data_IF_174848553018
#
_entry.id   IF_174848553018
#
_cell.length_a   1.000
_cell.length_b   1.000
_cell.length_c   1.000
_cell.angle_alpha   90.00
_cell.angle_beta   90.00
_cell.angle_gamma   90.00
#
_symmetry.space_group_name_H-M   'P 1'
#
loop_
_entity.id
_entity.type
_entity.pdbx_description
1 polymer ?
#
# COMPACT_ATOMS: atom_id res chain seq x y z
N UNK A 1 -0.90 -3.02 -60.85
CA UNK A 1 -2.18 -2.63 -60.08
C UNK A 1 -2.43 -1.45 -59.59
N UNK A 2 -3.70 -0.98 -60.63
CA UNK A 2 -3.99 0.54 -60.36
C UNK A 2 -4.75 0.70 -59.06
N UNK A 3 -4.71 0.48 -57.59
CA UNK A 3 -5.48 1.40 -56.63
C UNK A 3 -6.29 2.17 -57.23
N UNK A 4 -7.77 1.80 -56.37
CA UNK A 4 -8.71 2.56 -56.63
C UNK A 4 -8.69 3.88 -55.63
N UNK A 5 -8.93 5.34 -55.77
CA UNK A 5 -8.74 6.28 -55.38
C UNK A 5 -9.43 6.21 -53.55
N UNK A 6 -10.45 5.55 -53.45
CA UNK A 6 -10.88 4.73 -52.06
C UNK A 6 -10.07 3.90 -51.81
N UNK A 7 -9.62 3.06 -52.25
CA UNK A 7 -8.50 1.75 -51.28
C UNK A 7 -7.22 2.39 -50.77
N UNK A 8 -6.61 3.79 -51.68
CA UNK A 8 -5.77 4.27 -51.21
C UNK A 8 -6.25 5.25 -50.14
N UNK A 9 -7.14 6.45 -49.72
CA UNK A 9 -7.85 6.32 -48.77
C UNK A 9 -8.49 5.60 -47.72
N UNK A 10 -8.24 4.75 -47.86
CA UNK A 10 -8.70 3.59 -46.82
C UNK A 10 -7.15 3.21 -46.27
N UNK A 11 -6.60 2.73 -46.96
CA UNK A 11 -5.08 2.54 -46.37
C UNK A 11 -4.37 3.53 -46.00
N UNK A 12 -4.47 4.73 -46.36
CA UNK A 12 -4.16 6.32 -45.59
C UNK A 12 -4.39 6.18 -44.39
N UNK A 13 -5.80 6.14 -44.02
CA UNK A 13 -6.80 5.98 -42.78
C UNK A 13 -6.54 5.30 -42.04
N UNK A 14 -6.37 3.89 -42.70
CA UNK A 14 -5.80 2.70 -41.52
C UNK A 14 -4.46 2.78 -40.72
N UNK A 15 -3.61 3.19 -41.55
CA UNK A 15 -2.19 3.75 -41.61
C UNK A 15 -2.07 5.25 -40.17
N UNK A 16 -2.79 5.91 -40.66
CA UNK A 16 -3.33 6.89 -39.62
C UNK A 16 -3.72 6.56 -38.06
N UNK A 17 -4.96 5.47 -38.56
CA UNK A 17 -5.47 4.78 -37.15
C UNK A 17 -4.29 4.06 -36.51
N UNK A 18 -3.46 3.34 -37.11
CA UNK A 18 -2.33 2.33 -36.61
C UNK A 18 -1.40 3.19 -35.92
N UNK A 19 -0.62 4.32 -36.78
CA UNK A 19 0.54 4.96 -36.53
C UNK A 19 0.26 6.23 -35.27
N UNK A 20 -0.86 6.80 -35.27
CA UNK A 20 -1.50 7.62 -34.71
C UNK A 20 -1.44 7.25 -32.89
N UNK A 21 -1.83 5.87 -32.51
CA UNK A 21 -1.82 5.40 -31.02
C UNK A 21 -0.14 4.90 -30.58
N UNK A 22 0.52 4.45 -31.68
CA UNK A 22 1.33 3.79 -31.61
C UNK A 22 2.78 5.07 -31.31
N UNK A 23 2.87 6.83 -32.12
CA UNK A 23 3.54 7.30 -31.92
C UNK A 23 3.40 7.84 -30.86
N UNK A 24 1.59 8.58 -30.11
CA UNK A 24 1.03 8.79 -28.63
C UNK A 24 1.93 7.75 -27.77
N UNK A 25 2.29 6.91 -28.20
CA UNK A 25 2.67 5.34 -26.48
C UNK A 25 3.48 5.97 -26.78
N UNK A 26 4.79 5.44 -27.82
CA UNK A 26 5.92 6.30 -27.94
C UNK A 26 6.26 6.92 -27.38
N UNK A 27 5.71 8.26 -27.58
CA UNK A 27 5.85 9.74 -26.87
C UNK A 27 5.91 9.55 -25.33
N UNK A 28 4.93 9.10 -24.97
CA UNK A 28 4.31 8.83 -23.94
C UNK A 28 5.01 8.25 -23.17
N UNK A 29 6.02 6.92 -23.33
CA UNK A 29 6.68 6.16 -22.60
C UNK A 29 8.41 7.17 -22.94
N UNK A 30 8.35 7.77 -23.56
CA UNK A 30 9.60 8.19 -23.83
C UNK A 30 10.00 9.65 -22.79
N UNK A 31 8.30 10.27 -22.49
CA UNK A 31 8.17 11.29 -21.67
C UNK A 31 8.32 11.18 -19.99
N UNK A 32 7.17 10.29 -19.89
CA UNK A 32 6.32 10.01 -18.72
C UNK A 32 6.91 8.72 -18.08
N UNK A 33 7.67 7.81 -18.97
CA UNK A 33 8.74 7.01 -18.57
C UNK A 33 9.67 6.18 -18.22
N UNK A 34 10.68 6.50 -19.11
CA UNK A 34 11.88 6.30 -19.57
C UNK A 34 12.72 7.26 -18.60
N UNK A 35 12.40 8.29 -18.19
CA UNK A 35 13.03 9.47 -17.70
C UNK A 35 13.46 9.46 -16.14
N UNK A 36 11.94 8.32 -15.58
CA UNK A 36 12.27 7.88 -14.17
C UNK A 36 12.31 6.42 -13.86
N UNK A 37 12.65 6.87 -12.80
CA UNK A 37 13.25 5.55 -11.68
C UNK A 37 11.99 4.84 -10.96
N UNK A 38 11.16 5.42 -10.32
CA UNK A 38 10.50 5.24 -9.58
C UNK A 38 9.04 5.64 -9.60
N UNK A 39 8.21 4.57 -9.43
CA UNK A 39 6.71 4.97 -10.50
C UNK A 39 5.56 4.68 -9.05
N UNK A 40 5.10 5.07 -8.29
CA UNK A 40 3.94 4.72 -7.42
C UNK A 40 2.73 5.80 -8.12
N UNK A 41 2.41 5.32 -9.15
CA UNK A 41 0.91 5.90 -8.94
C UNK A 41 -0.57 6.32 -8.22
N UNK A 42 -1.41 7.56 -8.34
CA UNK A 42 -1.76 7.48 -7.39
C UNK A 42 -3.34 6.23 -7.90
N UNK A 43 -3.76 5.47 -6.61
CA UNK A 43 -4.71 4.78 -7.10
C UNK A 43 -5.96 5.66 -5.90
N UNK A 44 -6.98 5.74 -6.95
CA UNK A 44 -8.21 6.56 -6.05
C UNK A 44 -9.12 5.17 -5.22
N UNK A 45 -10.20 5.26 -4.19
CA UNK A 45 -10.99 4.66 -3.52
C UNK A 45 -12.35 5.30 -4.80
N UNK A 46 -12.53 3.69 -5.53
CA UNK A 46 -13.85 3.87 -5.96
C UNK A 46 -14.83 3.40 -5.31
N UNK A 47 -15.01 1.98 -4.80
CA UNK A 47 -16.11 0.79 -4.53
C UNK A 47 -15.11 0.51 -2.97
N UNK A 48 -16.01 0.30 -1.41
CA UNK A 48 -15.77 -0.46 -0.60
C UNK A 48 -16.55 -0.86 0.37
N UNK A 49 -16.25 -2.19 1.43
CA UNK A 49 -17.74 -2.87 2.04
C UNK A 49 -16.87 -2.72 3.28
N UNK A 50 -17.18 -2.58 4.54
CA UNK A 50 -16.96 -3.02 5.52
C UNK A 50 -17.26 -4.78 5.97
N UNK A 51 -16.05 -5.39 6.53
CA UNK A 51 -16.30 -6.64 6.86
C UNK A 51 -15.65 -6.75 8.33
N UNK A 52 -16.23 -7.47 9.24
CA UNK A 52 -15.32 -8.50 10.47
C UNK A 52 -16.27 -7.04 11.31
N UNK A 53 -16.84 -6.56 11.45
CA UNK A 53 -17.26 -6.17 12.14
C UNK A 53 -16.94 -4.69 12.57
N UNK A 54 -16.74 -4.03 10.98
CA UNK A 54 -15.83 -2.87 10.55
C UNK A 54 -14.01 -2.81 11.37
N UNK A 55 -13.86 -4.10 11.36
CA UNK A 55 -12.27 -4.60 11.67
C UNK A 55 -11.59 -4.41 10.15
N UNK A 56 -11.93 -4.20 9.37
CA UNK A 56 -11.31 -4.56 7.93
C UNK A 56 -12.09 -3.89 6.49
N UNK A 57 -11.55 -3.25 5.83
CA UNK A 57 -12.86 -3.01 4.48
C UNK A 57 -11.85 -3.52 3.78
N UNK A 58 -12.91 -4.44 2.33
CA UNK A 58 -12.69 -4.52 1.43
C UNK A 58 -12.68 -3.43 0.16
N UNK A 59 -11.43 -3.17 -0.39
CA UNK A 59 -11.52 -2.05 -1.35
C UNK A 59 -11.23 -1.66 -2.89
N UNK A 60 -12.04 -1.17 -3.51
CA UNK A 60 -11.70 -1.00 -4.93
C UNK A 60 -11.15 -0.17 -5.17
N UNK A 61 -9.69 -0.48 -5.78
CA UNK A 61 -8.90 0.81 -6.14
C UNK A 61 -9.01 1.13 -7.69
N UNK A 62 -8.75 2.55 -8.28
CA UNK A 62 -8.62 2.64 -9.88
C UNK A 62 -8.45 3.69 -9.84
N UNK A 63 -7.29 4.17 -11.46
CA UNK A 63 -6.40 4.64 -11.55
C UNK A 63 -7.31 5.84 -12.62
N UNK A 64 -7.40 7.64 -12.05
CA UNK A 64 -7.87 8.68 -13.23
C UNK A 64 -7.24 8.74 -14.44
N UNK A 65 -6.29 7.83 -14.37
CA UNK A 65 -5.47 7.83 -15.75
C UNK A 65 -5.38 6.29 -16.78
N UNK A 66 -6.17 5.94 -17.48
CA UNK A 66 -6.61 5.01 -18.10
C UNK A 66 -4.72 4.08 -18.24
N UNK A 67 -3.89 5.11 -18.49
CA UNK A 67 -2.56 4.89 -19.36
C UNK A 67 -1.83 4.09 -17.74
N UNK A 68 -2.25 5.18 -16.66
CA UNK A 68 -1.22 4.46 -15.53
C UNK A 68 -2.03 3.33 -14.93
N UNK A 69 -3.58 3.12 -14.72
CA UNK A 69 -4.14 1.92 -15.43
C UNK A 69 -3.48 0.49 -15.74
N UNK A 70 -3.08 1.50 -17.02
CA UNK A 70 -2.26 0.56 -18.31
C UNK A 70 -0.96 0.09 -17.35
N UNK A 71 -0.23 0.90 -17.35
CA UNK A 71 1.38 1.02 -17.05
C UNK A 71 1.42 -0.36 -15.87
N UNK A 72 0.46 0.38 -14.65
CA UNK A 72 0.25 -0.89 -13.11
C UNK A 72 -0.45 -1.90 -13.94
N UNK A 73 -0.82 -2.54 -15.01
CA UNK A 73 -1.54 -4.09 -15.15
C UNK A 73 -0.18 -4.61 -15.99
N UNK A 74 1.03 -3.86 -16.70
CA UNK A 74 1.75 -4.70 -17.93
C UNK A 74 3.63 -4.33 -17.12
N UNK A 75 3.20 -3.14 -16.45
CA UNK A 75 5.09 -2.92 -16.19
C UNK A 75 5.47 -3.35 -14.29
N UNK A 76 6.39 -3.99 -15.10
CA UNK A 76 7.18 -4.87 -13.99
C UNK A 76 8.11 -3.30 -13.53
N UNK A 77 8.22 -1.99 -13.52
CA UNK A 77 8.98 -0.80 -13.40
C UNK A 77 7.70 0.29 -12.42
N UNK A 78 6.59 -0.15 -11.79
CA UNK A 78 5.78 -0.13 -10.99
C UNK A 78 5.97 -0.53 -9.75
N UNK A 79 6.31 -0.07 -8.19
CA UNK A 79 6.43 -0.27 -7.32
C UNK A 79 4.93 -0.15 -6.70
N UNK A 80 4.37 -1.88 -6.08
CA UNK A 80 3.70 -1.10 -5.44
C UNK A 80 3.46 -1.06 -3.90
N UNK A 81 3.23 -0.18 -2.95
CA UNK A 81 3.68 0.40 -1.93
C UNK A 81 2.19 0.14 -1.20
N UNK A 82 1.91 -0.62 -0.38
CA UNK A 82 0.65 -0.93 0.18
C UNK A 82 0.32 0.56 1.36
N UNK A 83 -1.42 0.57 1.23
CA UNK A 83 -1.59 2.08 2.05
C UNK A 83 -1.19 2.01 3.68
N UNK A 84 -0.75 3.17 4.03
CA UNK A 84 -0.73 3.05 5.73
C UNK A 84 -1.85 3.60 6.32
N UNK A 85 -2.13 2.64 7.61
CA UNK A 85 -3.75 2.53 7.53
C UNK A 85 -3.70 2.88 9.22
N UNK A 86 -4.48 3.49 9.90
CA UNK A 86 -5.05 3.67 11.32
C UNK A 86 -6.62 3.39 11.23
N UNK A 87 -7.24 3.20 12.70
CA UNK A 87 -9.12 2.90 12.48
C UNK A 87 -9.63 4.38 11.91
N UNK A 88 -9.29 5.33 11.37
CA UNK A 88 -9.75 6.59 11.19
C UNK A 88 -9.26 6.88 10.21
N UNK A 89 -7.97 6.62 9.34
CA UNK A 89 -7.29 7.33 8.17
C UNK A 89 -6.79 6.36 7.13
N UNK A 90 -7.13 6.50 6.28
CA UNK A 90 -5.48 5.42 5.38
C UNK A 90 -5.39 6.54 4.48
N UNK A 91 -3.87 6.48 4.28
CA UNK A 91 -2.81 7.44 4.01
C UNK A 91 -1.94 6.79 2.41
N UNK A 92 -2.06 7.03 1.38
CA UNK A 92 -1.91 6.58 -0.08
C UNK A 92 -0.34 7.13 -0.07
N UNK A 93 0.99 7.20 -0.63
CA UNK A 93 1.90 7.40 -1.12
C UNK A 93 1.36 6.89 -2.55
N UNK A 94 2.47 8.37 -3.74
CA UNK A 94 2.23 8.51 -4.42
C UNK A 94 3.20 8.99 -5.44
N UNK A 95 4.35 8.65 -5.55
CA UNK A 95 5.36 9.48 -6.44
C UNK A 95 5.80 8.95 -8.21
N UNK A 96 6.05 10.22 -8.77
CA UNK A 96 7.25 9.96 -9.87
C UNK A 96 8.35 10.42 -9.87
N UNK A 97 9.78 10.22 -9.87
CA UNK A 97 11.31 10.91 -9.41
C UNK A 97 12.02 9.68 -10.24
N UNK A 98 13.08 11.09 -10.71
CA UNK A 98 14.09 10.40 -11.87
C UNK A 98 14.80 9.61 -10.76
N UNK A 99 14.87 10.00 -9.37
CA UNK A 99 15.95 8.97 -8.39
C UNK A 99 15.40 8.14 -7.13
N UNK A 100 15.63 6.93 -6.92
CA UNK A 100 15.11 6.11 -5.87
C UNK A 100 14.77 7.14 -4.80
N UNK A 101 16.27 7.80 -4.63
CA UNK A 101 16.37 8.74 -3.17
C UNK A 101 16.68 9.99 -3.63
N UNK A 102 15.51 10.96 -3.44
CA UNK A 102 15.58 12.28 -3.69
C UNK A 102 16.74 13.17 -3.11
N UNK A 103 17.72 14.43 -3.33
CA UNK A 103 18.90 14.76 -3.55
C UNK A 103 18.85 16.33 -3.28
N UNK A 104 17.01 16.62 -3.26
CA UNK A 104 16.91 18.08 -3.56
C UNK A 104 15.63 18.37 -3.32
N UNK A 105 15.22 19.48 -2.45
CA UNK A 105 14.02 19.81 -2.33
C UNK A 105 12.38 20.16 -3.23
N UNK A 106 13.27 20.34 -4.50
CA UNK A 106 12.43 20.49 -5.86
C UNK A 106 11.72 20.12 -6.41
N UNK A 107 10.85 19.37 -6.98
CA UNK A 107 10.91 18.47 -7.99
C UNK A 107 11.60 18.82 -9.40
N UNK A 108 12.11 18.06 -10.30
CA UNK A 108 12.38 18.76 -11.80
C UNK A 108 11.23 18.18 -13.02
N UNK A 109 11.40 18.78 -13.79
CA UNK A 109 10.04 18.78 -14.77
C UNK A 109 8.82 18.63 -14.33
N UNK A 110 8.17 17.39 -14.57
CA UNK A 110 6.91 16.24 -13.88
C UNK A 110 7.02 15.56 -13.01
N UNK A 111 7.96 16.13 -12.05
CA UNK A 111 8.34 14.77 -11.05
C UNK A 111 7.09 15.77 -9.85
N UNK A 112 6.41 14.39 -9.06
CA UNK A 112 5.94 14.89 -7.83
C UNK A 112 5.78 13.53 -6.72
N UNK A 113 5.86 13.90 -5.72
CA UNK A 113 5.93 13.11 -4.74
C UNK A 113 4.92 13.92 -3.88
N UNK A 114 3.86 12.87 -3.77
CA UNK A 114 2.36 13.13 -2.77
C UNK A 114 2.18 11.93 -1.82
N UNK A 115 1.17 12.61 -0.78
CA UNK A 115 0.54 11.06 -0.24
C UNK A 115 -0.99 11.82 -0.57
N UNK A 116 -2.36 10.95 -0.50
CA UNK A 116 -3.47 10.97 -0.22
C UNK A 116 -3.90 10.85 1.09
N UNK A 117 -4.42 11.28 2.07
CA UNK A 117 -4.61 11.14 3.17
C UNK A 117 -6.94 10.82 2.82
N UNK A 118 -6.95 9.61 3.03
CA UNK A 118 -8.42 9.58 3.50
C UNK A 118 -9.02 9.65 4.63
N UNK A 119 -9.94 10.04 5.02
CA UNK A 119 -10.60 10.30 6.27
C UNK A 119 -11.74 8.86 6.28
N UNK A 120 -11.57 7.68 7.18
CA UNK A 120 -12.54 6.54 6.59
C UNK A 120 -13.78 6.63 7.75
N UNK A 121 -13.81 8.04 8.79
CA UNK A 121 -14.58 7.74 10.14
C UNK A 121 -15.77 8.72 9.27
N UNK A 122 -15.46 9.59 8.20
CA UNK A 122 -16.82 10.02 7.14
C UNK A 122 -17.07 9.40 6.08
N UNK A 123 -18.27 9.40 6.45
CA UNK A 123 -19.00 8.66 4.49
C UNK A 123 -17.89 9.22 3.49
N UNK A 124 -18.55 8.31 2.45
CA UNK A 124 -17.64 8.24 1.45
C UNK A 124 -16.11 8.71 1.18
N UNK A 125 -15.00 8.44 2.21
CA UNK A 125 -13.85 8.91 2.57
C UNK A 125 -13.55 10.05 1.82
N UNK A 126 -13.77 11.35 2.21
CA UNK A 126 -13.56 12.49 2.05
C UNK A 126 -11.52 12.53 1.96
N UNK A 127 -11.35 12.57 1.15
CA UNK A 127 -9.48 13.03 0.76
C UNK A 127 -8.93 14.03 0.78
N UNK A 128 -7.65 13.98 0.90
CA UNK A 128 -6.90 15.48 0.60
C UNK A 128 -5.85 15.09 -0.35
N UNK A 129 -5.14 15.76 -0.74
CA UNK A 129 -3.68 15.44 -1.80
C UNK A 129 -2.76 16.53 -1.03
N UNK A 130 -1.60 16.10 -0.35
CA UNK A 130 -0.71 17.01 0.34
C UNK A 130 0.58 16.54 -0.40
N UNK A 131 1.36 17.33 -0.69
CA UNK A 131 2.66 17.14 -1.49
C UNK A 131 3.99 17.34 -0.77
N UNK A 132 4.76 16.43 -0.33
CA UNK A 132 5.59 16.15 0.29
C UNK A 132 6.76 17.45 -0.11
N UNK A 133 7.59 17.79 -1.26
CA UNK A 133 7.83 18.55 -1.50
C UNK A 133 7.77 20.07 -1.07
N UNK A 134 6.80 20.61 -0.96
CA UNK A 134 6.35 21.88 -0.80
C UNK A 134 5.84 21.60 0.80
N UNK A 135 5.58 20.72 1.62
CA UNK A 135 5.34 20.42 2.86
C UNK A 135 6.75 20.40 3.54
N UNK A 136 7.57 20.04 2.71
CA UNK A 136 9.24 19.89 3.64
C UNK A 136 9.42 21.82 3.43
N UNK A 137 9.65 22.35 1.60
CA UNK A 137 9.95 23.64 1.86
C UNK A 137 9.41 24.99 3.03
N UNK A 138 7.84 24.70 3.19
CA UNK A 138 7.18 25.41 3.78
C UNK A 138 7.63 25.14 5.54
N UNK A 139 7.70 24.11 6.06
CA UNK A 139 9.10 23.99 6.95
C UNK A 139 9.97 24.40 7.08
N UNK A 140 11.23 24.24 6.22
CA UNK A 140 12.48 24.59 6.14
C UNK A 140 13.27 24.12 4.80
N UNK A 141 13.38 25.84 3.89
CA UNK A 141 13.88 24.95 2.98
C UNK A 141 15.02 24.37 2.67
N UNK A 142 15.94 24.60 3.80
CA UNK A 142 17.70 23.82 3.95
C UNK A 142 17.15 22.08 3.58
N UNK A 143 16.21 21.61 3.80
CA UNK A 143 16.22 20.57 3.92
C UNK A 143 15.12 19.54 2.66
N UNK A 144 15.94 18.36 2.39
CA UNK A 144 15.22 17.77 1.47
C UNK A 144 14.50 16.30 2.36
N UNK A 145 13.23 15.91 1.41
CA UNK A 145 12.61 14.68 1.99
C UNK A 145 13.22 13.79 1.30
N UNK A 146 13.37 12.76 2.47
CA UNK A 146 14.47 11.14 1.96
C UNK A 146 13.26 10.22 2.06
N UNK A 147 12.05 9.97 3.07
CA UNK A 147 11.49 9.13 3.04
C UNK A 147 10.51 9.30 3.77
N UNK A 148 9.01 8.92 3.90
CA UNK A 148 8.22 8.78 5.00
C UNK A 148 7.92 7.28 5.17
N UNK A 149 8.05 7.50 7.00
CA UNK A 149 7.26 6.29 7.83
C UNK A 149 6.29 5.44 6.48
N UNK A 150 5.93 4.26 7.58
CA UNK A 150 4.46 3.40 7.36
C UNK A 150 4.29 2.82 8.52
N UNK A 151 3.89 3.70 9.18
CA UNK A 151 3.21 3.86 10.56
C UNK A 151 2.44 4.89 10.83
N UNK A 152 1.26 5.28 11.13
CA UNK A 152 0.54 6.60 11.92
C UNK A 152 0.20 6.16 13.03
N UNK A 153 0.72 7.29 13.64
CA UNK A 153 0.91 7.12 15.48
C UNK A 153 0.05 8.47 16.10
N UNK A 154 -0.17 8.14 17.19
CA UNK A 154 -1.38 9.41 17.73
C UNK A 154 -0.17 10.07 18.66
N UNK A 155 -0.09 10.98 18.78
CA UNK A 155 0.34 12.27 19.74
C UNK A 155 -0.71 13.38 20.12
N UNK A 156 -0.84 13.80 20.77
CA UNK A 156 -1.39 15.00 21.71
C UNK A 156 -2.48 15.14 21.11
N UNK A 157 -3.48 14.11 20.50
CA UNK A 157 -4.60 13.68 20.21
C UNK A 157 -4.14 13.76 18.33
N UNK A 158 -3.17 13.89 17.86
CA UNK A 158 -3.28 14.42 16.45
C UNK A 158 -2.34 13.22 15.67
N UNK A 159 -3.23 12.52 14.81
CA UNK A 159 -2.74 11.38 14.27
C UNK A 159 -0.92 11.96 12.95
N UNK A 160 -0.11 11.43 13.06
CA UNK A 160 0.78 11.38 12.83
C UNK A 160 1.57 9.92 11.81
N UNK A 161 2.58 10.92 10.84
CA UNK A 161 3.03 9.79 9.70
C UNK A 161 4.13 10.53 10.05
N UNK A 162 5.39 9.51 10.16
CA UNK A 162 6.54 10.28 10.50
C UNK A 162 7.27 10.47 8.68
N UNK A 163 8.12 11.73 9.15
CA UNK A 163 9.15 12.35 7.18
C UNK A 163 10.57 12.32 7.74
N UNK A 164 11.26 11.71 7.16
CA UNK A 164 12.71 11.38 7.14
C UNK A 164 13.17 12.48 5.82
N UNK A 165 14.18 13.80 6.95
CA UNK A 165 14.84 14.73 6.33
C UNK A 165 16.08 14.80 6.34
N UNK A 166 16.69 15.32 4.90
CA UNK A 166 18.03 15.32 5.07
C UNK A 166 18.67 16.84 5.02
N UNK A 167 19.00 17.47 5.26
CA UNK A 167 20.01 18.63 5.69
C UNK A 167 20.63 18.52 4.34
N UNK A 168 20.46 19.96 3.77
CA UNK A 168 21.33 19.98 2.07
C UNK A 168 22.52 20.81 2.07
N UNK A 169 22.82 21.28 3.43
CA UNK A 169 23.62 22.19 3.67
C UNK A 169 24.79 20.84 4.31
N UNK A 170 24.48 20.54 5.45
CA UNK A 170 25.45 19.22 5.85
C UNK A 170 25.26 18.20 6.35
N UNK A 171 24.65 17.96 5.14
CA UNK A 171 23.96 16.55 4.93
C UNK A 171 23.42 15.09 6.55
N UNK A 172 23.22 16.30 7.33
CA UNK A 172 22.51 15.70 8.86
C UNK A 172 21.18 15.29 8.58
N UNK A 173 20.81 13.93 8.86
CA UNK A 173 19.61 13.16 9.35
C UNK A 173 18.97 13.65 10.31
N UNK A 174 17.45 14.38 9.85
CA UNK A 174 15.84 14.31 10.68
C UNK A 174 15.02 13.49 10.51
N UNK A 175 14.24 13.09 11.85
CA UNK A 175 12.74 12.78 12.04
C UNK A 175 11.84 13.62 12.12
N UNK A 176 10.82 14.05 11.43
CA UNK A 176 9.92 14.96 11.69
C UNK A 176 8.52 14.18 11.76
N UNK A 177 7.17 15.02 11.90
CA UNK A 177 6.25 14.27 11.48
C UNK A 177 5.33 15.14 11.07
N UNK A 178 4.72 14.46 9.99
CA UNK A 178 3.28 15.10 9.16
C UNK A 178 2.22 14.96 9.72
N UNK A 179 1.50 16.05 10.08
CA UNK A 179 -0.12 16.02 11.02
C UNK A 179 -0.98 16.00 9.35
N UNK A 180 -1.84 14.84 10.01
CA UNK A 180 -2.04 14.17 8.70
C UNK A 180 -3.72 14.73 8.48
N UNK A 181 -4.19 15.64 9.34
CA UNK A 181 -5.62 16.83 9.49
C UNK A 181 -5.02 17.88 8.26
N UNK A 182 -4.19 18.56 8.75
CA UNK A 182 -3.75 19.62 8.67
C UNK A 182 -2.35 19.99 7.08
N UNK A 183 -2.02 18.45 7.02
CA UNK A 183 -0.78 18.34 5.81
C UNK A 183 0.10 19.23 5.61
N UNK A 184 0.73 19.00 7.22
CA UNK A 184 2.20 20.26 7.83
C UNK A 184 3.21 19.40 8.36
N UNK A 185 4.41 19.69 8.11
CA UNK A 185 5.35 19.05 8.85
C UNK A 185 5.51 20.15 10.35
N UNK A 186 5.44 18.93 11.46
CA UNK A 186 5.65 19.73 12.91
C UNK A 186 6.79 19.24 13.16
N UNK A 187 7.00 19.26 14.40
CA UNK A 187 7.94 18.52 15.42
C UNK A 187 7.71 17.20 15.70
N UNK A 188 8.26 16.46 15.72
CA UNK A 188 8.70 14.66 15.99
C UNK A 188 7.65 14.69 17.32
N UNK A 189 7.00 14.16 17.00
CA UNK A 189 5.18 14.02 18.35
C UNK A 189 6.35 12.65 19.01
N UNK A 190 5.32 12.92 20.07
CA UNK A 190 5.89 11.33 21.07
C UNK A 190 4.91 10.45 20.83
N UNK A 191 5.47 9.69 19.53
CA UNK A 191 5.00 8.26 19.69
C UNK A 191 4.74 7.19 20.76
N UNK A 192 3.47 7.82 21.66
CA UNK A 192 3.54 6.70 22.82
C UNK A 192 2.98 5.40 22.31
N UNK A 193 1.97 5.66 20.70
CA UNK A 193 1.54 4.39 20.25
C UNK A 193 2.63 3.28 19.10
N UNK A 194 3.78 3.99 18.79
CA UNK A 194 4.58 3.92 17.75
C UNK A 194 4.85 2.15 18.08
N UNK A 195 5.50 1.68 18.95
CA UNK A 195 5.47 0.68 19.87
C UNK A 195 4.31 -0.37 19.57
N UNK A 196 3.39 -0.20 20.05
CA UNK A 196 2.05 -0.71 20.18
C UNK A 196 1.22 -0.95 18.27
N UNK A 197 2.00 -0.16 17.33
CA UNK A 197 1.48 -0.42 16.19
C UNK A 197 2.55 -1.36 15.41
N UNK A 198 4.01 -1.13 15.85
CA UNK A 198 5.14 -1.84 14.90
C UNK A 198 5.18 -3.17 14.94
N UNK A 199 4.64 -3.07 13.61
CA UNK A 199 4.64 -4.64 12.45
C UNK A 199 3.97 -5.28 12.43
N UNK A 200 3.40 -5.11 10.88
CA UNK A 200 2.82 -6.08 10.91
C UNK A 200 3.23 -7.57 10.73
N UNK A 201 2.20 -8.37 11.82
CA UNK A 201 2.55 -9.00 11.99
C UNK A 201 2.98 -10.37 11.30
N UNK A 202 4.24 -10.36 11.09
CA UNK A 202 4.98 -11.78 10.28
C UNK A 202 4.67 -12.83 10.31
N UNK A 203 3.52 -13.22 11.01
CA UNK A 203 3.04 -14.82 11.10
C UNK A 203 2.81 -14.99 9.82
N UNK A 204 1.96 -14.23 9.09
CA UNK A 204 1.53 -14.46 7.62
C UNK A 204 3.01 -15.84 6.88
N UNK A 205 4.19 -14.90 6.93
CA UNK A 205 5.18 -15.51 6.41
C UNK A 205 5.16 -17.08 7.12
N UNK A 206 4.89 -17.39 8.35
CA UNK A 206 4.73 -18.92 8.73
C UNK A 206 3.58 -19.64 8.56
N UNK A 207 2.49 -19.40 8.04
CA UNK A 207 1.44 -19.80 7.48
C UNK A 207 1.64 -20.41 5.97
N UNK A 208 0.88 -21.83 6.02
CA UNK A 208 1.06 -22.10 4.47
C UNK A 208 1.03 -21.11 3.17
N UNK A 209 2.09 -20.67 2.40
CA UNK A 209 1.72 -19.78 1.56
C UNK A 209 0.48 -20.31 0.51
N UNK A 210 0.10 -19.41 0.12
CA UNK A 210 -0.90 -19.68 -0.84
C UNK A 210 -0.32 -19.00 -2.32
N UNK A 211 -0.59 -19.76 -3.19
CA UNK A 211 -0.65 -19.23 -4.48
C UNK A 211 -1.30 -18.07 -5.08
N UNK A 212 -2.21 -18.13 -4.25
CA UNK A 212 -3.63 -16.66 -4.56
C UNK A 212 -3.86 -15.47 -4.09
N UNK A 213 -3.08 -15.32 -2.85
CA UNK A 213 -3.12 -14.23 -2.48
C UNK A 213 -1.90 -13.84 -1.95
N UNK A 214 -1.56 -12.59 -1.67
CA UNK A 214 -0.50 -11.94 -0.65
C UNK A 214 -0.56 -10.97 0.25
N UNK A 215 -0.15 -11.28 1.38
CA UNK A 215 -0.35 -10.32 2.62
C UNK A 215 1.17 -9.54 2.84
N UNK A 216 0.73 -7.87 3.20
CA UNK A 216 2.11 -7.07 2.87
C UNK A 216 1.13 -6.18 3.69
N UNK A 217 1.99 -6.11 4.95
CA UNK A 217 1.51 -5.02 6.32
C UNK A 217 0.10 -5.08 6.50
N UNK A 218 -0.41 -4.07 6.06
CA UNK A 218 -2.34 -4.30 6.21
C UNK A 218 -3.00 -4.34 5.21
N UNK A 219 -2.15 -4.46 3.99
CA UNK A 219 -3.32 -5.31 3.20
C UNK A 219 -3.07 -6.67 2.23
N UNK A 220 -3.92 -7.06 2.01
CA UNK A 220 -4.25 -8.04 1.46
C UNK A 220 -4.75 -8.46 -0.11
N UNK A 221 -4.24 -8.75 -0.94
CA UNK A 221 -5.09 -8.73 -2.24
C UNK A 221 -4.74 -10.11 -3.12
N UNK A 222 -5.17 -10.11 -4.20
CA UNK A 222 -4.84 -11.78 -5.08
C UNK A 222 -4.15 -11.36 -6.11
N UNK A 223 -3.29 -12.30 -6.26
CA UNK A 223 -1.88 -12.04 -7.03
C UNK A 223 -2.68 -12.03 -8.51
N UNK A 224 -2.15 -11.78 -9.46
CA UNK A 224 -2.39 -11.61 -10.92
C UNK A 224 -3.18 -12.70 -11.22
N UNK A 225 -2.78 -13.50 -11.27
CA UNK A 225 -3.25 -15.08 -11.86
C UNK A 225 -4.11 -15.53 -10.51
N UNK A 226 -4.28 -15.23 -9.47
CA UNK A 226 -4.83 -16.01 -8.52
C UNK A 226 -6.64 -15.72 -8.57
N UNK A 227 -7.24 -16.45 -7.67
CA UNK A 227 -8.61 -16.18 -7.14
C UNK A 227 -8.84 -16.69 -6.06
N UNK A 228 -10.10 -16.46 -5.79
CA UNK A 228 -10.80 -16.88 -4.26
C UNK A 228 -10.93 -18.30 -4.40
N UNK A 229 -11.18 -19.32 -3.86
CA UNK A 229 -11.59 -20.24 -3.30
C UNK A 229 -12.71 -20.53 -3.68
N UNK A 230 -13.79 -21.22 -4.20
CA UNK A 230 -14.76 -21.53 -4.90
C UNK A 230 -15.96 -21.30 -3.49
N UNK A 231 -15.22 -22.13 -2.19
CA UNK A 231 -15.93 -22.31 -0.55
C UNK A 231 -15.36 -21.66 0.16
N UNK A 232 -14.44 -20.29 -0.66
CA UNK A 232 -13.94 -19.13 0.57
C UNK A 232 -15.17 -18.36 1.35
N UNK A 233 -14.77 -18.84 2.82
CA UNK A 233 -16.04 -17.75 3.86
C UNK A 233 -15.97 -16.46 3.08
N UNK A 234 -15.19 -15.59 3.04
CA UNK A 234 -15.72 -14.35 2.30
C UNK A 234 -16.81 -14.19 1.17
N UNK A 235 -16.81 -15.36 0.53
CA UNK A 235 -17.97 -15.22 -0.68
C UNK A 235 -19.25 -15.35 -0.14
N UNK A 236 -19.63 -16.05 1.36
CA UNK A 236 -20.27 -16.59 2.05
C UNK A 236 -21.06 -15.79 2.92
N UNK A 237 -20.36 -14.89 3.53
CA UNK A 237 -20.27 -14.04 4.61
C UNK A 237 -20.65 -12.40 3.98
N UNK A 238 -19.27 -12.36 3.00
CA UNK A 238 -19.42 -10.76 2.66
C UNK A 238 -19.43 -10.85 0.83
N UNK A 239 -20.67 -11.56 0.39
CA UNK A 239 -20.42 -11.47 -1.25
C UNK A 239 -19.91 -10.56 -2.16
N UNK A 240 -20.22 -9.47 -1.97
CA UNK A 240 -19.98 -7.79 -2.17
C UNK A 240 -18.80 -7.66 -2.12
N UNK A 241 -18.24 -7.85 -0.77
CA UNK A 241 -16.65 -7.76 -0.36
C UNK A 241 -16.00 -8.38 -1.32
N UNK A 242 -16.06 -9.89 -2.07
CA UNK A 242 -15.47 -10.88 -2.11
C UNK A 242 -15.21 -10.60 -3.86
N UNK A 243 -16.69 -9.57 -4.35
CA UNK A 243 -16.44 -9.16 -5.68
C UNK A 243 -15.54 -8.03 -5.79
N UNK A 244 -15.89 -7.29 -4.86
CA UNK A 244 -14.34 -6.41 -5.35
C UNK A 244 -13.09 -6.55 -4.59
N UNK A 245 -12.80 -7.50 -3.74
CA UNK A 245 -11.04 -8.48 -4.00
C UNK A 245 -11.03 -9.11 -5.14
N UNK A 246 -11.70 -9.69 -5.96
CA UNK A 246 -11.63 -10.77 -7.25
C UNK A 246 -11.78 -9.11 -8.55
N UNK A 247 -12.33 -7.98 -8.32
CA UNK A 247 -11.86 -6.80 -9.40
C UNK A 247 -10.49 -6.71 -10.13
N UNK A 248 -9.96 -6.41 -10.62
CA UNK A 248 -8.90 -6.05 -10.83
C UNK A 248 -8.18 -4.86 -10.04
N UNK A 249 -6.95 -4.70 -9.03
CA UNK A 249 -7.28 -3.68 -8.33
C UNK A 249 -8.15 -4.06 -6.83
N UNK A 250 -8.48 -4.84 -6.54
CA UNK A 250 -8.91 -5.52 -5.06
C UNK A 250 -8.39 -5.40 -4.06
N UNK A 251 -8.26 -4.93 -3.10
CA UNK A 251 -7.31 -5.23 -1.35
C UNK A 251 -8.09 -4.96 -0.09
N UNK A 252 -8.53 -6.22 0.61
CA UNK A 252 -8.72 -5.90 2.02
C UNK A 252 -7.64 -4.50 2.90
N UNK A 253 -8.29 -3.95 3.27
CA UNK A 253 -7.54 -2.96 4.36
C UNK A 253 -7.57 -3.42 5.77
N UNK A 254 -6.52 -3.92 6.33
CA UNK A 254 -6.97 -3.98 7.95
C UNK A 254 -6.99 -2.84 8.92
N UNK A 255 -7.99 -2.62 9.54
CA UNK A 255 -8.29 -1.37 10.43
C UNK A 255 -7.80 -1.58 11.97
N UNK A 256 -6.79 -2.67 12.25
CA UNK A 256 -7.19 -2.73 13.73
C UNK A 256 -6.17 -1.84 13.85
N UNK A 257 -6.45 -1.43 15.29
CA UNK A 257 -5.52 -0.37 15.86
C UNK A 257 -4.32 -0.83 16.24
N UNK A 258 -4.43 -2.51 16.58
CA UNK A 258 -2.80 -2.99 16.37
C UNK A 258 -3.07 -4.37 15.93
N UNK A 259 -1.64 -4.35 14.79
CA UNK A 259 -1.98 -5.70 14.31
C UNK A 259 -1.56 -7.11 15.19
N UNK A 260 -2.47 -7.60 15.48
CA UNK A 260 -2.07 -9.19 16.28
C UNK A 260 -2.72 -10.04 16.15
N UNK A 261 -2.43 -11.33 16.26
CA UNK A 261 -2.39 -12.76 15.46
C UNK A 261 -4.33 -12.47 15.75
N UNK A 262 -4.92 -12.18 16.93
CA UNK A 262 -6.44 -12.33 17.60
C UNK A 262 -7.17 -11.51 16.48
N UNK A 263 -6.59 -10.05 16.20
CA UNK A 263 -7.39 -9.30 15.57
C UNK A 263 -7.07 -9.60 14.08
N UNK A 264 -6.14 -10.05 13.59
CA UNK A 264 -5.96 -10.45 11.89
C UNK A 264 -6.34 -12.17 11.45
N UNK A 265 -6.03 -12.73 12.48
CA UNK A 265 -6.53 -13.77 12.51
C UNK A 265 -8.04 -14.16 11.35
N UNK A 266 -9.30 -13.54 12.15
CA UNK A 266 -10.62 -13.60 11.32
C UNK A 266 -10.88 -13.63 10.30
N UNK A 267 -9.94 -12.08 9.57
CA UNK A 267 -9.59 -11.89 8.39
C UNK A 267 -8.87 -12.39 7.58
N UNK A 268 -8.25 -13.04 7.98
CA UNK A 268 -7.57 -14.00 7.03
C UNK A 268 -8.24 -15.50 7.21
N UNK A 269 -8.57 -15.93 7.54
CA UNK A 269 -9.77 -17.22 7.68
C UNK A 269 -10.76 -17.41 6.47
N UNK A 270 -11.53 -15.62 6.40
CA UNK A 270 -12.04 -15.28 5.17
C UNK A 270 -11.71 -15.83 3.93
N UNK A 271 -10.50 -15.55 3.59
CA UNK A 271 -9.77 -15.96 2.20
C UNK A 271 -10.04 -17.78 2.04
N UNK A 272 -10.09 -18.80 3.49
CA UNK A 272 -10.07 -20.47 3.33
C UNK A 272 -11.39 -20.54 3.61
N UNK A 273 -11.81 -21.81 2.67
CA UNK A 273 -13.10 -23.02 3.50
C UNK A 273 -13.12 -22.63 5.07
N UNK A 274 -14.57 -23.15 5.49
CA UNK A 274 -14.92 -22.96 6.99
C UNK A 274 -14.19 -24.17 7.23
N UNK A 275 -13.59 -23.96 8.95
CA UNK A 275 -13.13 -25.01 9.30
C UNK A 275 -11.59 -25.21 8.84
N UNK A 276 -11.17 -24.84 7.91
CA UNK A 276 -9.48 -24.88 7.46
C UNK A 276 -8.42 -24.42 8.50
N UNK A 277 -7.61 -25.51 8.90
CA UNK A 277 -6.75 -25.33 9.97
C UNK A 277 -5.70 -24.98 9.23
N UNK A 278 -5.18 -23.56 9.21
CA UNK A 278 -4.38 -22.72 8.80
C UNK A 278 -2.96 -22.56 9.60
N UNK A 279 -3.36 -23.64 10.44
CA UNK A 279 -1.69 -23.73 11.38
C UNK A 279 -1.55 -25.44 11.15
N UNK A 280 -1.61 -26.08 10.44
CA UNK A 280 -1.55 -27.43 10.24
C UNK A 280 -0.26 -27.62 9.94
N UNK A 281 0.77 -28.15 10.62
CA UNK A 281 2.00 -28.15 10.43
C UNK A 281 2.65 -27.01 10.53
N UNK A 282 2.28 -26.16 11.17
CA UNK A 282 3.29 -24.28 11.13
C UNK A 282 4.58 -24.94 11.92
N UNK A 283 5.44 -24.13 11.57
CA UNK A 283 7.09 -24.68 12.24
C UNK A 283 7.25 -23.68 12.61
N UNK A 284 7.51 -22.83 14.20
CA UNK A 284 7.92 -21.82 14.68
C UNK A 284 9.01 -22.03 14.89
N UNK A 285 10.36 -21.29 14.24
CA UNK A 285 11.12 -21.57 14.68
C UNK A 285 11.91 -20.53 15.78
N UNK A 286 13.02 -21.14 16.29
CA UNK A 286 13.71 -20.54 17.61
C UNK A 286 13.79 -19.43 18.03
N UNK A 287 13.85 -18.67 16.93
CA UNK A 287 14.30 -16.76 17.00
C UNK A 287 12.88 -16.51 16.93
N UNK A 288 11.99 -16.98 16.50
CA UNK A 288 10.09 -16.51 16.86
C UNK A 288 9.78 -17.51 17.86
N UNK A 289 10.19 -18.15 19.00
CA UNK A 289 9.24 -18.88 19.50
C UNK A 289 10.06 -18.39 21.51
N UNK A 290 8.69 -18.46 22.24
CA UNK A 290 8.91 -17.59 23.75
C UNK A 290 10.30 -18.12 24.49
N UNK A 291 10.25 -19.93 24.51
CA UNK A 291 11.13 -20.19 24.85
C UNK A 291 12.43 -20.59 24.29
N UNK A 292 12.69 -19.90 23.11
CA UNK A 292 14.27 -20.20 21.90
C UNK A 292 14.00 -21.73 22.02
N UNK A 293 13.15 -22.34 21.18
CA UNK A 293 12.94 -23.71 20.87
C UNK A 293 11.53 -23.74 19.86
N UNK A 294 12.24 -24.52 18.50
CA UNK A 294 12.16 -24.80 17.56
C UNK A 294 10.24 -25.62 18.08
N UNK A 295 9.18 -25.32 17.07
CA UNK A 295 8.33 -25.77 17.73
C UNK A 295 7.50 -26.12 16.64
N UNK A 296 6.68 -27.01 16.13
CA UNK A 296 5.42 -27.56 14.99
C UNK A 296 3.94 -27.61 15.72
N UNK A 297 3.83 -26.65 15.23
CA UNK A 297 1.76 -26.74 15.81
C UNK A 297 0.91 -26.91 14.83
N UNK A 298 -0.28 -27.05 15.41
CA UNK A 298 -1.69 -27.78 14.72
C UNK A 298 -2.64 -27.09 15.13
N UNK A 299 -2.93 -26.22 15.62
CA UNK A 299 -3.78 -25.23 16.21
C UNK A 299 -3.18 -23.63 16.07
N UNK A 300 -4.58 -22.58 16.13
CA UNK A 300 -4.25 -21.55 16.45
C UNK A 300 -3.76 -21.06 17.74
N UNK A 301 -4.32 -21.96 19.19
CA UNK A 301 -3.65 -22.00 20.55
C UNK A 301 -2.47 -22.42 20.51
N UNK A 302 -1.99 -23.77 20.09
CA UNK A 302 -0.41 -23.86 20.40
C UNK A 302 0.14 -22.92 19.57
N UNK A 303 -0.05 -22.58 18.47
CA UNK A 303 0.63 -21.19 17.90
C UNK A 303 0.78 -19.88 18.87
N UNK A 304 -0.34 -19.35 19.01
CA UNK A 304 -0.52 -18.00 20.49
C UNK A 304 0.68 -18.16 21.97
N UNK A 305 0.13 -19.73 22.08
CA UNK A 305 1.07 -20.30 23.60
C UNK A 305 2.63 -19.85 22.85
N UNK A 306 3.35 -20.38 21.55
CA UNK A 306 4.28 -20.68 21.68
C UNK A 306 5.30 -19.50 20.51
N UNK A 307 4.36 -19.12 20.01
CA UNK A 307 4.91 -17.43 19.20
C UNK A 307 5.36 -16.59 19.72
N UNK A 308 6.90 -16.15 19.99
CA UNK A 308 7.59 -14.68 21.12
C UNK A 308 6.79 -14.08 20.75
N UNK A 309 6.57 -13.28 19.05
CA UNK A 309 5.82 -12.26 18.55
C UNK A 309 4.55 -12.00 19.02
N UNK A 310 4.30 -12.05 19.84
CA UNK A 310 3.77 -11.48 21.36
C UNK A 310 4.15 -9.59 20.56
N UNK A 311 3.07 -8.50 20.86
CA UNK A 311 3.54 -7.27 20.49
C UNK A 311 4.41 -6.46 20.95
N UNK A 312 5.40 -6.66 21.66
CA UNK A 312 7.01 -6.46 22.28
C UNK A 312 7.90 -5.85 20.77
N UNK A 313 7.18 -5.02 20.20
CA UNK A 313 8.36 -4.00 19.91
C UNK A 313 9.15 -3.60 21.18
N UNK A 314 10.80 -3.07 21.56
CA UNK A 314 11.08 -3.07 22.39
C UNK A 314 11.15 -1.35 22.85
N UNK A 315 10.24 -1.16 23.79
CA UNK A 315 10.00 -0.17 24.61
C UNK A 315 9.70 1.34 23.75
N UNK A 316 11.00 1.51 22.77
CA UNK A 316 11.81 2.71 22.70
C UNK A 316 12.23 2.63 21.54
N UNK A 317 12.01 1.92 20.18
CA UNK A 317 13.38 1.68 19.22
C UNK A 317 12.64 2.08 17.78
N UNK A 318 11.85 3.86 17.95
CA UNK A 318 11.40 4.74 16.66
C UNK A 318 12.88 5.03 15.78
N UNK A 319 13.08 4.20 14.42
CA UNK A 319 13.95 4.33 13.65
C UNK A 319 14.20 5.17 12.84
#
# INVERSE_FOLDING_TARGET
MKFSKKAVFIVMLVGVLLLTPYLAYKYYVNKYVNPYSTFLFKRKIVDYKYIEDGKALAIKWDYDNPLDYWLASQSTYVYWVSPVVSPNKIVQEYKRLSMSSTQRNEPIEDEYWKITVYDIKTKDFPSKDYDIFKMTRDYDSDYIPTGIATTIYTSKGQELLDVYLKNSKNGSLITKSIDLDEGKIVELGEGKDFEQISRSTSFSHLLQNSSNYFINKWEIGILKEGKLDKDALIRQKYPEAAKLLEDNNGSIVVLADKPSIENNMPIYQLLYKEGTNLFENVKIPAENSVDGQEHIVNSQEEFITYYRNKEKGDPKARM
#
